data_IF_346533022287
#
_entry.id   IF_346533022287
#
_cell.length_a   1.000
_cell.length_b   1.000
_cell.length_c   1.000
_cell.angle_alpha   90.00
_cell.angle_beta   90.00
_cell.angle_gamma   90.00
#
_symmetry.space_group_name_H-M   'P 1'
#
loop_
_entity.id
_entity.type
_entity.pdbx_description
1 polymer ?
#
# COMPACT_ATOMS: atom_id res chain seq x y z
N UNK A 1 -51.80 -2.16 -11.79
CA UNK A 1 -51.73 -0.86 -10.96
C UNK A 1 -50.16 -0.95 -11.16
N UNK A 2 -49.02 0.35 -11.15
CA UNK A 2 -47.73 1.03 -11.18
C UNK A 2 -47.86 1.19 -9.66
N UNK A 3 -46.56 -0.01 -8.91
CA UNK A 3 -45.77 -0.03 -7.76
C UNK A 3 -45.57 1.43 -7.50
N UNK A 4 -46.04 2.03 -5.80
CA UNK A 4 -45.56 2.88 -5.79
C UNK A 4 -43.85 2.82 -5.37
N UNK A 5 -43.11 3.63 -5.30
CA UNK A 5 -41.82 3.39 -4.77
C UNK A 5 -42.15 4.61 -3.55
N UNK A 6 -41.66 4.28 -2.19
CA UNK A 6 -41.56 4.23 -1.02
C UNK A 6 -40.32 5.20 -0.83
N UNK A 7 -39.62 6.01 -1.26
CA UNK A 7 -38.59 6.72 -0.99
C UNK A 7 -37.80 6.54 0.25
N UNK A 8 -37.83 5.97 1.07
CA UNK A 8 -37.47 6.27 2.71
C UNK A 8 -36.43 6.92 2.93
N UNK A 9 -36.25 8.27 3.09
CA UNK A 9 -35.29 9.31 3.51
C UNK A 9 -34.46 8.96 4.40
N UNK A 10 -32.80 8.44 4.24
CA UNK A 10 -32.08 8.58 4.89
C UNK A 10 -31.64 10.05 5.48
N UNK A 11 -31.72 9.40 7.13
CA UNK A 11 -31.49 10.29 7.93
C UNK A 11 -30.37 10.78 7.99
N UNK A 12 -29.35 12.27 8.29
CA UNK A 12 -28.02 12.39 8.77
C UNK A 12 -27.55 11.39 9.74
N UNK A 13 -28.43 10.85 10.95
CA UNK A 13 -28.11 10.12 11.65
C UNK A 13 -27.76 8.84 11.01
N UNK A 14 -28.42 8.07 10.87
CA UNK A 14 -28.24 6.74 9.84
C UNK A 14 -27.09 6.80 8.62
N UNK A 15 -26.65 8.25 8.65
CA UNK A 15 -25.44 8.07 7.52
C UNK A 15 -24.09 8.02 8.22
N UNK A 16 -24.12 9.00 9.30
CA UNK A 16 -23.49 9.22 10.52
C UNK A 16 -22.86 7.43 11.10
N UNK A 17 -24.09 7.08 11.28
CA UNK A 17 -23.85 5.64 12.12
C UNK A 17 -23.07 4.64 11.11
N UNK A 18 -23.99 4.88 9.79
CA UNK A 18 -22.89 4.18 8.55
C UNK A 18 -21.65 4.62 8.44
N UNK A 19 -20.87 5.62 8.68
CA UNK A 19 -19.42 5.66 8.61
C UNK A 19 -18.83 5.33 10.07
N UNK A 20 -19.53 5.63 11.36
CA UNK A 20 -18.56 5.61 12.19
C UNK A 20 -18.73 3.68 12.18
N UNK A 21 -19.45 2.57 12.02
CA UNK A 21 -19.55 1.35 11.31
C UNK A 21 -18.59 0.98 10.74
N UNK A 22 -18.34 1.80 9.59
CA UNK A 22 -17.12 1.39 8.24
C UNK A 22 -15.72 1.61 9.01
N UNK A 23 -15.51 3.08 9.70
CA UNK A 23 -14.23 3.43 10.86
C UNK A 23 -13.98 2.24 11.65
N UNK A 24 -14.98 2.15 12.67
CA UNK A 24 -14.38 0.93 13.46
C UNK A 24 -14.23 -0.87 12.87
N UNK A 25 -14.70 -0.83 11.73
CA UNK A 25 -14.28 -2.43 10.77
C UNK A 25 -12.68 -2.22 10.27
N UNK A 26 -12.66 -0.68 9.78
CA UNK A 26 -10.82 -0.91 9.30
C UNK A 26 -10.13 -0.70 10.69
N UNK A 27 -10.07 0.01 11.43
CA UNK A 27 -9.32 0.34 12.35
C UNK A 27 -9.38 -1.60 13.15
N UNK A 28 -9.87 -2.27 13.25
CA UNK A 28 -10.51 -3.59 13.65
C UNK A 28 -9.18 -4.68 12.88
N UNK A 29 -9.68 -4.36 10.91
CA UNK A 29 -9.09 -4.70 10.88
C UNK A 29 -7.60 -4.66 10.70
N UNK A 30 -6.66 -3.36 10.78
CA UNK A 30 -5.40 -2.90 11.18
C UNK A 30 -5.24 -3.36 11.98
N UNK A 31 -5.40 -3.12 13.18
CA UNK A 31 -5.37 -4.06 14.15
C UNK A 31 -4.86 -5.39 14.44
N UNK A 32 -5.62 -6.36 13.68
CA UNK A 32 -5.50 -7.71 13.61
C UNK A 32 -3.89 -7.99 12.79
N UNK A 33 -4.26 -6.78 11.59
CA UNK A 33 -2.89 -7.26 10.52
C UNK A 33 -1.70 -6.71 11.50
N UNK A 34 -1.72 -5.59 12.09
CA UNK A 34 -0.71 -5.24 12.62
C UNK A 34 -0.21 -6.18 14.04
N UNK A 35 -0.94 -6.80 14.85
CA UNK A 35 -0.88 -7.98 15.24
C UNK A 35 -0.10 -9.54 15.22
N UNK A 36 -0.55 -9.49 13.27
CA UNK A 36 0.15 -10.73 12.46
C UNK A 36 1.47 -11.12 12.58
N UNK A 37 2.21 -9.35 12.82
CA UNK A 37 4.23 -9.05 11.93
C UNK A 37 4.88 -9.21 13.33
N UNK A 38 5.64 -9.76 13.88
CA UNK A 38 6.97 -10.28 14.25
C UNK A 38 7.01 -9.51 15.59
N UNK A 39 7.19 -10.19 17.27
CA UNK A 39 7.92 -10.00 17.91
C UNK A 39 9.14 -10.71 18.29
N UNK A 40 9.71 -11.21 17.02
CA UNK A 40 10.95 -11.20 16.73
C UNK A 40 12.20 -10.52 15.62
N UNK A 41 11.65 -9.61 15.47
CA UNK A 41 12.78 -8.53 14.58
C UNK A 41 14.14 -8.35 15.49
N UNK A 42 14.86 -9.55 15.69
CA UNK A 42 16.32 -9.18 16.75
C UNK A 42 17.16 -8.73 15.47
N UNK A 43 17.21 -7.41 15.33
CA UNK A 43 17.73 -6.28 14.08
C UNK A 43 18.92 -6.55 15.41
N UNK A 44 19.62 -8.12 14.74
CA UNK A 44 21.40 -8.35 15.16
C UNK A 44 21.53 -8.56 13.20
N UNK A 45 21.11 -7.83 12.46
CA UNK A 45 21.27 -7.25 11.65
C UNK A 45 22.20 -6.22 11.47
N UNK A 46 23.80 -6.52 11.66
CA UNK A 46 24.75 -6.00 11.56
C UNK A 46 24.40 -4.19 10.63
N UNK A 47 24.75 -2.97 11.41
CA UNK A 47 24.25 -1.79 11.37
C UNK A 47 25.60 -1.42 11.09
N UNK A 48 25.73 -1.73 9.29
CA UNK A 48 26.01 -1.36 8.31
C UNK A 48 25.11 0.13 8.23
N UNK A 49 25.98 1.07 8.43
CA UNK A 49 25.52 2.23 8.99
C UNK A 49 24.77 2.80 7.80
N UNK A 50 23.61 3.35 7.17
CA UNK A 50 23.08 4.07 6.50
C UNK A 50 23.78 5.61 7.06
N UNK A 51 24.72 5.09 6.57
CA UNK A 51 25.90 7.25 6.16
C UNK A 51 24.91 7.50 5.86
N UNK A 52 24.02 8.14 6.56
CA UNK A 52 22.94 9.64 6.15
C UNK A 52 24.11 10.29 4.88
N UNK A 53 23.47 9.41 3.70
CA UNK A 53 24.44 10.26 2.29
C UNK A 53 23.90 12.02 2.81
N UNK A 54 24.58 12.75 3.66
CA UNK A 54 24.81 14.03 3.40
C UNK A 54 24.17 14.28 1.73
N UNK A 55 22.88 15.11 1.32
CA UNK A 55 22.87 15.60 0.26
C UNK A 55 23.46 16.87 -0.27
N UNK A 56 24.61 16.22 -0.87
CA UNK A 56 25.62 17.09 -1.47
C UNK A 56 24.96 18.02 -2.65
N UNK A 57 25.42 19.26 -2.58
CA UNK A 57 24.79 20.13 -3.90
C UNK A 57 25.98 19.68 -5.09
N UNK A 58 24.70 18.91 -5.96
CA UNK A 58 25.28 18.29 -6.79
C UNK A 58 25.75 19.35 -8.12
N UNK A 59 26.86 19.71 -8.28
CA UNK A 59 27.64 20.26 -9.99
C UNK A 59 27.10 19.75 -10.55
N UNK A 60 26.32 20.98 -11.87
CA UNK A 60 25.70 19.87 -12.97
C UNK A 60 27.15 18.72 -13.73
N UNK A 61 28.60 19.38 -12.93
CA UNK A 61 29.64 18.61 -13.76
C UNK A 61 29.81 17.28 -13.70
N UNK A 62 29.64 17.44 -11.49
CA UNK A 62 29.26 16.18 -10.99
C UNK A 62 28.29 15.56 -11.33
N UNK A 63 26.97 16.02 -11.52
CA UNK A 63 26.22 15.20 -12.61
C UNK A 63 26.66 14.62 -13.48
N UNK A 64 26.84 14.51 -14.41
CA UNK A 64 27.75 14.31 -15.85
C UNK A 64 28.83 13.25 -15.35
N UNK A 65 29.70 13.34 -14.81
CA UNK A 65 30.53 12.85 -14.21
C UNK A 65 30.00 11.40 -13.42
N UNK A 66 28.77 11.30 -12.58
CA UNK A 66 28.02 10.52 -12.33
C UNK A 66 27.72 9.20 -13.21
N UNK A 67 28.19 8.02 -12.98
CA UNK A 67 27.74 6.98 -14.01
C UNK A 67 26.55 6.51 -13.36
N UNK A 68 25.50 7.12 -13.96
CA UNK A 68 23.59 6.50 -13.64
C UNK A 68 23.61 5.10 -13.48
N UNK A 69 23.77 4.76 -12.31
CA UNK A 69 23.71 3.53 -12.11
C UNK A 69 23.15 2.68 -13.24
N UNK A 70 24.09 1.12 -13.31
CA UNK A 70 23.77 0.82 -14.88
C UNK A 70 21.69 -0.25 -14.51
N UNK A 71 20.79 0.55 -14.60
CA UNK A 71 19.72 -0.36 -14.34
C UNK A 71 19.24 -1.21 -15.47
N UNK A 72 19.96 -2.93 -15.36
CA UNK A 72 19.66 -3.79 -16.27
C UNK A 72 18.61 -4.56 -15.81
N UNK A 73 17.09 -4.24 -17.00
CA UNK A 73 16.02 -5.32 -16.54
C UNK A 73 14.25 -4.92 -15.91
N UNK A 74 13.54 -3.86 -15.86
CA UNK A 74 12.52 -4.06 -16.17
C UNK A 74 11.86 -4.04 -16.86
N UNK A 75 12.15 -5.54 -17.61
CA UNK A 75 11.54 -6.28 -18.52
C UNK A 75 10.80 -7.10 -17.94
N UNK A 76 11.27 -7.91 -17.47
CA UNK A 76 10.84 -9.00 -16.59
C UNK A 76 9.63 -8.90 -15.42
N UNK A 77 9.67 -7.82 -14.53
CA UNK A 77 8.43 -7.48 -13.57
C UNK A 77 6.99 -7.53 -13.83
N UNK A 78 6.60 -7.48 -15.48
CA UNK A 78 5.80 -7.60 -15.49
C UNK A 78 4.92 -8.71 -16.41
N UNK A 79 5.64 -10.29 -16.23
CA UNK A 79 5.04 -11.19 -16.63
C UNK A 79 4.46 -11.95 -15.70
N UNK A 80 4.83 -11.35 -14.48
CA UNK A 80 3.80 -12.24 -13.42
C UNK A 80 2.62 -12.00 -12.77
N UNK A 81 2.20 -10.99 -12.82
CA UNK A 81 0.98 -10.46 -12.91
C UNK A 81 -0.29 -11.01 -13.35
N UNK A 82 -0.14 -11.58 -14.08
CA UNK A 82 -1.25 -12.63 -15.31
C UNK A 82 -1.13 -13.94 -14.88
N UNK A 83 -0.85 -14.92 -13.43
CA UNK A 83 -1.13 -15.74 -13.65
C UNK A 83 -2.52 -16.39 -11.95
N UNK A 84 -3.09 -15.36 -12.01
CA UNK A 84 -4.05 -15.77 -10.78
C UNK A 84 -5.31 -16.07 -10.53
N UNK A 85 -5.90 -15.55 -11.72
CA UNK A 85 -7.44 -15.45 -12.15
C UNK A 85 -7.87 -16.22 -12.96
N UNK A 86 -7.57 -17.49 -13.35
CA UNK A 86 -7.64 -18.17 -14.42
C UNK A 86 -7.54 -20.09 -14.13
N UNK A 87 -7.93 -19.85 -12.97
CA UNK A 87 -8.63 -21.35 -12.27
C UNK A 87 -9.71 -21.28 -11.14
N UNK A 88 -10.77 -20.89 -11.58
CA UNK A 88 -12.29 -20.40 -10.80
C UNK A 88 -13.53 -20.19 -11.76
N UNK A 89 -13.11 -21.36 -13.53
CA UNK A 89 -14.32 -21.02 -13.97
C UNK A 89 -13.43 -22.23 -15.32
N UNK A 90 -13.33 -23.85 -14.92
CA UNK A 90 -14.20 -24.36 -15.40
C UNK A 90 -14.34 -25.99 -14.65
#
# INVERSE_FOLDING_TARGET
MPPKRTTTPMTDVAIKALIAQGVATALSEYEANRGSGNSNDSHDSGSNRRTERAARECTYNEFLTCQPLNFKGLRESLVLSKKRDQEARD
#
